data_IF_061654137818
#
_entry.id   IF_061654137818
#
_cell.length_a   1.000
_cell.length_b   1.000
_cell.length_c   1.000
_cell.angle_alpha   90.00
_cell.angle_beta   90.00
_cell.angle_gamma   90.00
#
_symmetry.space_group_name_H-M   'P 1'
#
loop_
_entity.id
_entity.type
_entity.pdbx_description
1 polymer ?
#
# COMPACT_ATOMS: atom_id res chain seq x y z
N UNK A 1 -24.25 12.24 18.36
CA UNK A 1 -22.93 11.33 18.98
C UNK A 1 -23.10 9.70 18.25
N UNK A 2 -21.64 9.25 17.88
CA UNK A 2 -22.06 8.09 17.54
C UNK A 2 -21.91 6.98 18.68
N UNK A 3 -22.75 6.12 18.39
CA UNK A 3 -22.87 4.85 19.59
C UNK A 3 -21.96 4.41 19.52
N UNK A 4 -21.87 3.87 21.82
CA UNK A 4 -20.26 3.87 22.23
C UNK A 4 -19.74 2.22 20.88
N UNK A 5 -21.06 0.95 20.56
CA UNK A 5 -20.96 -0.19 19.86
C UNK A 5 -20.13 0.40 18.33
N UNK A 6 -20.25 1.75 17.85
CA UNK A 6 -19.98 2.34 16.39
C UNK A 6 -18.57 2.56 17.20
N UNK A 7 -18.01 2.90 17.89
CA UNK A 7 -16.46 3.61 18.59
C UNK A 7 -15.70 2.04 18.64
N UNK A 8 -16.39 1.11 19.03
CA UNK A 8 -15.60 -0.03 19.41
C UNK A 8 -15.15 -0.76 17.57
N UNK A 9 -16.26 -1.02 17.35
CA UNK A 9 -15.99 -0.99 15.70
C UNK A 9 -14.55 -0.67 14.77
N UNK A 10 -14.84 0.68 14.74
CA UNK A 10 -14.27 1.24 14.54
C UNK A 10 -12.28 1.13 14.72
N UNK A 11 -12.18 1.25 16.34
CA UNK A 11 -11.27 1.24 17.33
C UNK A 11 -10.32 -0.15 16.74
N UNK A 12 -11.45 -1.53 16.66
CA UNK A 12 -10.95 -3.04 16.24
C UNK A 12 -10.48 -2.71 14.74
N UNK A 13 -10.95 -1.75 13.95
CA UNK A 13 -10.98 -1.94 12.09
C UNK A 13 -9.31 -1.52 12.13
N UNK A 14 -9.60 -0.03 13.07
CA UNK A 14 -8.18 1.02 13.07
C UNK A 14 -7.18 -0.29 13.30
N UNK A 15 -7.19 -1.08 14.20
CA UNK A 15 -6.04 -1.86 15.24
C UNK A 15 -5.62 -2.43 14.27
N UNK A 16 -6.94 -3.65 13.64
CA UNK A 16 -6.34 -4.69 12.73
C UNK A 16 -5.55 -3.76 11.18
N UNK A 17 -5.78 -2.70 10.40
CA UNK A 17 -5.43 -2.05 9.88
C UNK A 17 -4.20 -1.30 10.04
N UNK A 18 -3.63 -0.73 11.26
CA UNK A 18 -2.62 -0.61 11.93
C UNK A 18 -1.50 -2.02 11.76
N UNK A 19 -2.40 -2.83 12.49
CA UNK A 19 -1.00 -4.00 12.24
C UNK A 19 -0.91 -4.56 11.26
N UNK A 20 -2.19 -4.86 10.42
CA UNK A 20 -1.51 -5.20 8.54
C UNK A 20 -0.51 -4.47 7.98
N UNK A 21 -0.18 -3.07 8.60
CA UNK A 21 0.13 -2.26 7.61
C UNK A 21 1.79 -2.41 8.49
N UNK A 22 1.60 -2.65 9.92
CA UNK A 22 3.36 -2.99 10.26
C UNK A 22 4.00 -3.99 9.95
N UNK A 23 2.67 -5.31 9.78
CA UNK A 23 3.22 -6.42 9.18
C UNK A 23 3.80 -6.53 7.95
N UNK A 24 4.00 -5.79 6.57
CA UNK A 24 4.18 -5.56 5.50
C UNK A 24 5.55 -4.92 5.53
N UNK A 25 5.50 -4.09 6.57
CA UNK A 25 6.97 -3.72 6.43
C UNK A 25 8.16 -4.48 7.02
N UNK A 26 7.93 -5.64 7.80
CA UNK A 26 8.51 -6.75 8.33
C UNK A 26 8.69 -8.44 7.31
N UNK A 27 7.68 -8.24 6.71
CA UNK A 27 7.22 -8.50 5.42
C UNK A 27 8.39 -8.22 4.58
N UNK A 28 8.36 -7.17 4.05
CA UNK A 28 9.22 -6.15 2.54
C UNK A 28 10.58 -6.99 2.87
N UNK A 29 10.92 -6.17 4.57
CA UNK A 29 12.43 -6.65 5.21
C UNK A 29 12.58 -7.53 4.79
N UNK A 30 12.37 -8.89 5.32
CA UNK A 30 12.38 -10.29 4.87
C UNK A 30 12.98 -10.77 3.54
N UNK A 31 11.53 -10.26 2.86
CA UNK A 31 12.00 -10.51 1.74
C UNK A 31 12.81 -9.73 0.44
N UNK A 32 13.63 -8.65 0.92
CA UNK A 32 14.38 -8.02 0.56
C UNK A 32 15.84 -8.52 1.05
N UNK A 33 15.95 -9.03 2.42
CA UNK A 33 17.09 -9.49 3.13
C UNK A 33 17.52 -11.50 2.61
N UNK A 34 16.52 -11.69 1.87
CA UNK A 34 16.17 -12.91 0.89
C UNK A 34 16.53 -12.73 -0.43
N UNK A 35 17.39 -11.54 -0.78
CA UNK A 35 18.27 -11.54 -1.90
C UNK A 35 17.37 -11.25 -2.93
N UNK A 36 15.78 -11.05 -3.14
CA UNK A 36 14.93 -11.06 -4.48
C UNK A 36 14.88 -9.35 -4.43
N UNK A 37 15.20 -9.03 -5.65
CA UNK A 37 15.12 -7.75 -6.48
C UNK A 37 13.46 -7.08 -6.28
N UNK A 38 13.61 -5.90 -5.20
CA UNK A 38 12.89 -5.35 -4.58
C UNK A 38 11.18 -4.69 -6.18
N UNK A 39 12.02 -4.85 -7.01
CA UNK A 39 11.67 -4.23 -8.34
C UNK A 39 10.28 -5.58 -8.80
N UNK A 40 10.92 -6.71 -8.96
CA UNK A 40 9.60 -7.84 -8.80
C UNK A 40 8.70 -7.89 -7.93
N UNK A 41 9.02 -7.51 -6.61
CA UNK A 41 7.84 -7.84 -5.36
C UNK A 41 7.17 -6.43 -6.04
N UNK A 42 7.48 -5.27 -5.86
CA UNK A 42 6.44 -4.22 -6.58
C UNK A 42 6.00 -4.62 -7.36
N UNK A 43 6.37 -5.35 -8.84
CA UNK A 43 5.41 -5.55 -9.84
C UNK A 43 4.84 -6.48 -9.57
N UNK A 44 4.96 -7.43 -8.69
CA UNK A 44 3.79 -8.24 -8.40
C UNK A 44 2.48 -7.72 -7.32
N UNK A 45 3.12 -6.99 -6.60
CA UNK A 45 2.07 -6.16 -5.59
C UNK A 45 1.08 -5.68 -6.33
N UNK A 46 1.41 -4.82 -7.72
CA UNK A 46 1.09 -4.12 -8.23
C UNK A 46 -0.17 -4.62 -9.14
N UNK A 47 0.50 -5.82 -9.91
CA UNK A 47 -0.32 -6.84 -10.21
C UNK A 47 -1.67 -7.14 -9.81
N UNK A 48 -1.56 -7.49 -8.56
CA UNK A 48 -2.73 -7.78 -7.63
C UNK A 48 -3.47 -7.18 -7.44
N UNK A 49 -3.19 -6.06 -7.06
CA UNK A 49 -3.65 -5.01 -6.41
C UNK A 49 -4.63 -4.17 -7.80
N UNK A 50 -4.26 -4.37 -9.01
CA UNK A 50 -5.21 -4.04 -10.46
C UNK A 50 -5.95 -5.27 -10.52
N UNK A 51 -5.61 -6.29 -10.58
CA UNK A 51 -6.46 -7.13 -10.60
C UNK A 51 -7.55 -7.32 -9.42
N UNK A 52 -7.43 -7.04 -8.15
CA UNK A 52 -8.52 -6.80 -7.17
C UNK A 52 -9.70 -6.03 -7.67
N UNK A 53 -8.86 -4.83 -8.18
CA UNK A 53 -9.43 -3.13 -8.37
C UNK A 53 -10.48 -3.58 -9.50
N UNK A 54 -9.53 -4.07 -10.44
CA UNK A 54 -10.30 -4.65 -11.77
C UNK A 54 -11.45 -5.69 -11.06
N UNK A 55 -11.82 -6.93 -10.77
CA UNK A 55 -12.80 -7.53 -9.99
C UNK A 55 -13.70 -6.51 -9.92
N UNK A 56 -13.43 -5.92 -8.44
CA UNK A 56 -14.21 -4.77 -7.70
C UNK A 56 -15.39 -3.96 -8.79
N UNK A 57 -14.87 -3.38 -9.69
CA UNK A 57 -15.31 -2.68 -10.64
C UNK A 57 -16.27 -3.38 -11.66
N UNK A 58 -16.03 -4.88 -11.68
CA UNK A 58 -16.98 -5.66 -12.76
C UNK A 58 -17.95 -5.97 -11.51
N UNK A 59 -17.71 -6.33 -10.52
CA UNK A 59 -18.93 -6.92 -9.43
C UNK A 59 -19.48 -5.14 -9.22
N UNK A 60 -19.08 -4.12 -9.33
CA UNK A 60 -19.96 -3.21 -9.13
C UNK A 60 -20.48 -2.61 -10.36
N UNK A 61 -20.55 -3.27 -11.41
CA UNK A 61 -21.02 -2.77 -12.70
C UNK A 61 -20.52 -1.72 -13.68
N UNK A 62 -19.55 -0.75 -12.82
CA UNK A 62 -19.26 0.46 -12.81
C UNK A 62 -17.89 0.40 -13.82
N UNK A 63 -17.26 0.50 -14.78
CA UNK A 63 -16.02 0.31 -15.42
C UNK A 63 -15.77 1.81 -15.25
N UNK A 64 -14.24 1.88 -14.97
CA UNK A 64 -13.56 2.82 -14.91
C UNK A 64 -13.72 3.70 -16.26
N UNK A 65 -13.57 5.24 -16.18
CA UNK A 65 -13.75 5.90 -16.87
C UNK A 65 -12.15 6.53 -17.98
N UNK A 66 -12.07 5.24 -19.30
CA UNK A 66 -11.00 5.38 -20.06
C UNK A 66 -10.54 6.25 -20.87
N UNK A 67 -10.98 7.65 -20.22
CA UNK A 67 -10.46 8.89 -21.05
C UNK A 67 -9.15 9.44 -21.12
N UNK A 68 -8.88 9.93 -21.95
CA UNK A 68 -6.89 10.11 -22.23
C UNK A 68 -6.89 10.81 -20.36
N UNK A 69 -7.46 12.03 -20.17
CA UNK A 69 -7.26 13.07 -18.70
C UNK A 69 -7.72 12.13 -18.01
N UNK A 70 -8.07 10.77 -17.61
CA UNK A 70 -8.44 10.27 -16.75
C UNK A 70 -7.02 9.28 -16.36
N UNK A 71 -6.69 8.71 -17.25
CA UNK A 71 -5.25 7.71 -18.07
C UNK A 71 -4.20 8.48 -17.04
N UNK A 72 -4.23 9.66 -17.62
CA UNK A 72 -2.60 10.99 -17.27
C UNK A 72 -2.91 11.38 -15.77
N UNK A 73 -4.40 11.18 -15.27
CA UNK A 73 -4.23 11.30 -13.65
C UNK A 73 -4.00 10.14 -12.71
N UNK A 74 -4.47 8.91 -13.55
CA UNK A 74 -4.08 7.79 -13.16
C UNK A 74 -2.88 7.14 -12.94
N UNK A 75 -1.75 7.77 -14.24
CA UNK A 75 -0.44 7.37 -14.10
C UNK A 75 0.28 8.31 -13.60
N UNK A 76 -0.35 9.29 -12.94
CA UNK A 76 0.38 10.69 -12.14
C UNK A 76 0.34 10.46 -10.99
N UNK A 77 -1.12 9.56 -10.22
CA UNK A 77 -1.10 9.25 -9.00
C UNK A 77 -0.46 8.41 -8.70
N UNK A 78 -0.06 7.22 -9.73
CA UNK A 78 0.50 6.19 -9.45
C UNK A 78 2.38 6.45 -9.37
N UNK A 79 2.70 7.14 -9.75
CA UNK A 79 4.15 7.52 -10.06
C UNK A 79 4.53 8.39 -8.87
N UNK A 80 3.71 9.35 -8.75
CA UNK A 80 3.81 9.86 -7.24
C UNK A 80 3.34 8.97 -5.96
N UNK A 81 2.36 9.05 -5.91
CA UNK A 81 1.93 8.38 -4.67
C UNK A 81 2.20 6.73 -4.40
N UNK A 82 2.70 6.12 -5.25
CA UNK A 82 3.06 4.80 -5.14
C UNK A 82 4.69 4.12 -5.68
N UNK A 83 4.45 4.26 -6.87
CA UNK A 83 6.13 4.11 -7.45
C UNK A 83 6.87 4.33 -6.94
N UNK A 84 7.27 6.52 -6.28
CA UNK A 84 8.18 6.88 -6.13
C UNK A 84 8.41 6.34 -4.73
N UNK A 85 7.22 6.92 -3.85
CA UNK A 85 7.54 6.17 -2.30
C UNK A 85 7.99 4.96 -2.20
N UNK A 86 7.75 3.86 -2.75
CA UNK A 86 8.01 2.78 -2.22
C UNK A 86 8.69 2.82 -3.06
N UNK A 87 9.85 2.65 -4.16
CA UNK A 87 10.95 2.35 -4.56
C UNK A 87 11.82 3.09 -3.27
N UNK A 88 11.97 3.72 -2.71
CA UNK A 88 12.34 4.86 -1.94
C UNK A 88 12.31 3.91 -0.70
N UNK A 89 11.54 3.77 -0.01
CA UNK A 89 11.12 2.81 1.02
C UNK A 89 11.63 1.77 0.80
N UNK A 90 11.69 0.63 -0.48
CA UNK A 90 12.53 -0.75 -0.52
C UNK A 90 13.57 -0.04 -0.60
N UNK A 91 14.67 0.55 -1.31
CA UNK A 91 16.19 0.77 -1.16
C UNK A 91 16.68 0.99 -0.07
N UNK A 92 15.95 2.00 0.94
CA UNK A 92 16.34 1.94 2.86
C UNK A 92 16.53 1.11 3.67
N UNK A 93 14.89 0.17 3.06
CA UNK A 93 14.63 -1.17 4.02
C UNK A 93 15.86 -2.19 3.85
N UNK A 94 16.67 -1.93 2.88
CA UNK A 94 17.67 -2.80 2.85
C UNK A 94 19.11 -2.55 4.24
N UNK A 95 19.09 -1.19 3.86
CA UNK A 95 20.06 -0.33 5.34
C UNK A 95 18.96 -0.34 6.35
N UNK A 96 18.15 0.08 6.62
CA UNK A 96 17.48 0.00 7.81
C UNK A 96 17.10 -1.21 8.47
N UNK A 97 17.04 -0.87 9.62
CA UNK A 97 15.68 -2.06 10.62
C UNK A 97 14.71 -1.92 10.60
N UNK A 98 13.54 -2.83 10.32
CA UNK A 98 12.15 -2.37 10.10
C UNK A 98 11.28 -1.59 10.97
N UNK A 99 12.16 -1.89 12.58
CA UNK A 99 11.65 -0.51 13.70
C UNK A 99 11.61 0.85 13.15
N UNK A 100 12.82 0.83 12.86
CA UNK A 100 13.15 2.67 12.84
C UNK A 100 12.72 3.11 11.43
N UNK A 101 12.24 2.33 10.39
CA UNK A 101 11.13 2.46 9.02
C UNK A 101 9.90 2.60 9.72
N UNK A 102 9.37 2.17 10.50
CA UNK A 102 8.32 2.28 10.96
C UNK A 102 7.91 3.93 11.97
N UNK A 103 8.76 3.90 13.00
CA UNK A 103 9.23 5.63 13.26
C UNK A 103 9.16 6.58 12.39
N UNK A 104 9.98 6.21 11.17
CA UNK A 104 10.20 7.37 10.50
C UNK A 104 8.90 7.43 9.73
N UNK A 105 8.19 6.32 9.60
CA UNK A 105 6.53 6.51 8.48
C UNK A 105 5.64 7.31 9.52
N UNK A 106 5.95 6.82 11.08
CA UNK A 106 4.88 7.39 11.41
C UNK A 106 4.78 8.84 11.97
N UNK A 107 6.40 9.33 11.54
CA UNK A 107 6.52 10.73 11.76
C UNK A 107 5.52 11.68 10.34
N UNK A 108 5.53 11.02 9.26
CA UNK A 108 4.71 11.56 7.89
C UNK A 108 3.23 12.12 8.55
N UNK A 109 3.06 13.28 8.10
CA UNK A 109 1.83 13.53 8.72
C UNK A 109 0.52 13.31 7.72
#
# INVERSE_FOLDING_TARGET
MPNPASRTVLLVILIIMGAGWGLSFTLTKIAVSTGYQYFGLMAWQFIIMAAISWGMCQVRRKPPPWTIKHVAIYLMICLTGSLVPNSISYSVAVHLPAGMMSILIATVP
#
